data_IF_152968887732
#
_entry.id   IF_152968887732
#
_cell.length_a   1.000
_cell.length_b   1.000
_cell.length_c   1.000
_cell.angle_alpha   90.00
_cell.angle_beta   90.00
_cell.angle_gamma   90.00
#
_symmetry.space_group_name_H-M   'P 1'
#
loop_
_entity.id
_entity.type
_entity.pdbx_description
1 polymer ?
#
# COMPACT_ATOMS: atom_id res chain seq x y z
N UNK A 1 -10.56 -3.12 -2.77
CA UNK A 1 -9.92 -1.61 -1.91
C UNK A 1 -10.19 -1.44 -0.91
N UNK A 2 -11.44 -0.71 -1.29
CA UNK A 2 -12.38 0.00 0.10
C UNK A 2 -12.43 -0.69 1.20
N UNK A 3 -12.63 -1.67 1.07
CA UNK A 3 -13.29 -2.55 2.44
C UNK A 3 -11.39 -3.25 3.18
N UNK A 4 -10.51 -3.11 2.08
CA UNK A 4 -8.89 -3.46 2.50
C UNK A 4 -8.76 -2.36 3.16
N UNK A 5 -8.98 -0.85 2.33
CA UNK A 5 -8.31 0.50 3.60
C UNK A 5 -8.98 0.72 4.64
N UNK A 6 -10.32 -0.41 4.69
CA UNK A 6 -11.49 0.44 6.22
C UNK A 6 -10.78 -1.05 7.17
N UNK A 7 -10.48 -1.82 7.04
CA UNK A 7 -9.72 -3.08 7.59
C UNK A 7 -8.37 -2.74 8.48
N UNK A 8 -7.68 -2.10 7.23
CA UNK A 8 -6.00 -1.44 7.65
C UNK A 8 -6.23 -0.31 8.70
N UNK A 9 -7.20 0.26 8.52
CA UNK A 9 -7.95 1.12 9.27
C UNK A 9 -8.15 0.78 10.75
N UNK A 10 -8.93 -0.06 10.80
CA UNK A 10 -10.04 -0.11 11.71
C UNK A 10 -8.82 -1.21 12.15
N UNK A 11 -8.08 -1.68 12.37
CA UNK A 11 -6.98 -2.90 12.75
C UNK A 11 -5.58 -1.48 12.91
N UNK A 12 -5.61 -0.03 13.34
CA UNK A 12 -5.09 0.93 13.35
C UNK A 12 -3.74 -0.12 12.55
N UNK A 13 -3.21 -0.48 11.58
CA UNK A 13 -2.07 -1.19 11.11
C UNK A 13 -1.23 0.38 10.28
N UNK A 14 0.26 0.47 10.68
CA UNK A 14 0.90 1.42 10.36
C UNK A 14 1.52 0.81 8.90
N UNK A 15 1.91 1.95 8.34
CA UNK A 15 2.49 1.71 6.76
C UNK A 15 3.31 0.96 6.58
N UNK A 16 4.32 0.81 7.91
CA UNK A 16 5.64 -0.04 8.15
C UNK A 16 4.80 -1.42 8.02
N UNK A 17 4.16 -2.05 8.87
CA UNK A 17 3.69 -3.10 9.09
C UNK A 17 2.62 -3.77 7.37
N UNK A 18 2.01 -2.40 6.78
CA UNK A 18 1.56 -3.05 5.42
C UNK A 18 2.21 -3.50 4.42
N UNK A 19 3.43 -2.84 4.34
CA UNK A 19 4.69 -2.97 3.58
C UNK A 19 5.14 -4.61 3.55
N UNK A 20 5.22 -4.94 4.61
CA UNK A 20 5.31 -6.47 5.41
C UNK A 20 4.60 -7.49 4.56
N UNK A 21 3.18 -7.24 3.81
CA UNK A 21 2.24 -7.83 3.45
C UNK A 21 2.82 -7.89 2.35
N UNK A 22 1.80 -9.26 1.60
CA UNK A 22 2.34 -9.48 -0.11
C UNK A 22 0.51 -8.91 -0.91
N UNK A 23 1.01 -8.38 -2.07
CA UNK A 23 -0.36 -8.61 -2.54
C UNK A 23 -0.26 -8.97 -3.83
N UNK A 24 -1.06 -9.95 -4.50
CA UNK A 24 -1.15 -10.82 -5.63
C UNK A 24 -0.37 -10.05 -6.57
N UNK A 25 0.10 -10.74 -7.91
CA UNK A 25 0.20 -9.68 -8.74
C UNK A 25 0.07 -10.49 -10.40
N UNK A 26 -0.75 -10.12 -11.43
CA UNK A 26 -1.07 -8.92 -11.31
C UNK A 26 -2.62 -8.55 -10.72
N UNK A 27 -2.70 -7.44 -10.20
CA UNK A 27 -4.08 -7.04 -9.38
C UNK A 27 -4.40 -6.01 -9.15
N UNK A 28 -5.60 -5.49 -9.30
CA UNK A 28 -6.35 -4.03 -9.08
C UNK A 28 -5.73 -3.75 -7.38
N UNK A 29 -5.68 -4.59 -6.53
CA UNK A 29 -5.52 -4.67 -4.94
C UNK A 29 -4.24 -4.05 -5.02
N UNK A 30 -2.76 -4.19 -5.77
CA UNK A 30 -1.43 -3.41 -5.73
C UNK A 30 -1.57 -2.55 -5.52
N UNK A 31 -2.37 -1.82 -6.45
CA UNK A 31 -2.50 -0.46 -6.18
C UNK A 31 -1.94 0.08 -4.98
N UNK A 32 -3.04 -0.56 -4.30
CA UNK A 32 -3.02 0.12 -2.42
C UNK A 32 -1.52 -0.10 -1.58
N UNK A 33 -0.65 -1.50 -2.08
CA UNK A 33 0.79 -1.29 -1.90
C UNK A 33 2.16 -0.47 -2.27
N UNK A 34 1.30 -0.02 -3.32
CA UNK A 34 2.34 1.16 -4.00
C UNK A 34 1.61 2.61 -3.31
N UNK A 35 0.54 2.67 -3.30
CA UNK A 35 0.12 3.62 -2.49
C UNK A 35 0.81 3.98 -1.29
N UNK A 36 0.70 3.13 0.06
CA UNK A 36 1.32 2.81 1.44
C UNK A 36 2.83 2.57 0.92
N UNK A 37 4.01 2.19 0.17
CA UNK A 37 4.87 2.23 -0.07
C UNK A 37 5.47 3.93 -0.53
N UNK A 38 4.58 4.73 -1.63
CA UNK A 38 4.61 6.21 -1.74
C UNK A 38 4.84 6.88 -0.68
N UNK A 39 4.42 7.20 0.86
CA UNK A 39 4.45 7.12 1.52
C UNK A 39 5.66 7.75 2.37
N UNK A 40 6.81 6.03 2.36
CA UNK A 40 7.98 6.12 2.68
C UNK A 40 9.25 6.53 1.63
N UNK A 41 8.54 7.24 0.30
CA UNK A 41 8.88 6.91 -0.74
C UNK A 41 9.70 5.89 -1.65
N UNK A 42 9.30 4.98 -1.01
CA UNK A 42 9.68 3.22 -1.86
C UNK A 42 8.73 2.54 -2.69
N UNK A 43 7.82 3.80 -2.89
CA UNK A 43 6.84 2.99 -4.34
C UNK A 43 7.76 2.56 -5.67
N UNK A 44 7.65 1.59 -6.38
CA UNK A 44 8.45 1.41 -7.30
C UNK A 44 7.84 1.79 -8.74
N UNK A 45 6.43 1.94 -8.92
CA UNK A 45 5.68 2.69 -9.66
C UNK A 45 5.14 3.79 -9.66
N UNK A 46 5.59 4.36 -9.13
CA UNK A 46 5.49 6.10 -9.08
C UNK A 46 6.53 6.61 -9.62
N UNK A 47 6.15 8.00 -10.26
CA UNK A 47 6.86 9.19 -10.63
C UNK A 47 8.01 9.38 -9.05
N UNK A 48 9.33 9.43 -9.54
CA UNK A 48 10.06 10.09 -8.63
C UNK A 48 9.63 12.05 -8.18
N UNK A 49 9.09 12.08 -7.05
CA UNK A 49 8.56 13.17 -6.12
C UNK A 49 9.91 14.16 -6.44
N UNK A 50 9.41 15.26 -6.60
CA UNK A 50 9.97 16.32 -6.74
C UNK A 50 10.74 17.08 -5.28
#
# INVERSE_FOLDING_TARGET
MINEASSIIEMEITVEEMLKTIHGHPTYSEVMYEAFADVLGMAIHSPKKK
#
